data_IF_148552453770
#
_entry.id   IF_148552453770
#
_cell.length_a   1.000
_cell.length_b   1.000
_cell.length_c   1.000
_cell.angle_alpha   90.00
_cell.angle_beta   90.00
_cell.angle_gamma   90.00
#
_symmetry.space_group_name_H-M   'P 1'
#
loop_
_entity.id
_entity.type
_entity.pdbx_description
1 polymer ?
#
# COMPACT_ATOMS: atom_id res chain seq x y z
N UNK A 1 8.59 -22.36 13.84
CA UNK A 1 8.63 -20.89 13.86
C UNK A 1 8.55 -20.52 12.47
N UNK A 2 7.96 -19.27 11.87
CA UNK A 2 8.13 -19.14 10.95
C UNK A 2 9.46 -17.89 10.64
N UNK A 3 10.32 -18.35 9.95
CA UNK A 3 11.35 -16.88 9.54
C UNK A 3 10.96 -15.63 9.01
N UNK A 4 11.91 -14.85 9.90
CA UNK A 4 11.49 -13.41 9.46
C UNK A 4 12.48 -12.81 8.86
N UNK A 5 11.64 -11.71 8.11
CA UNK A 5 12.16 -10.95 7.03
C UNK A 5 12.64 -9.14 7.85
N UNK A 6 13.17 -8.64 8.02
CA UNK A 6 13.11 -7.71 8.90
C UNK A 6 13.81 -6.67 7.55
N UNK A 7 13.36 -5.48 7.06
CA UNK A 7 14.00 -4.63 6.24
C UNK A 7 14.24 -3.09 6.67
N UNK A 8 15.16 -2.57 7.00
CA UNK A 8 15.37 -1.69 7.76
C UNK A 8 15.81 0.03 6.98
N UNK A 9 14.59 1.25 6.85
CA UNK A 9 14.37 1.84 5.90
C UNK A 9 15.28 3.37 6.31
N UNK A 10 15.17 4.52 5.57
CA UNK A 10 15.64 5.71 6.28
C UNK A 10 16.52 6.30 4.99
N UNK A 11 16.45 7.24 4.57
CA UNK A 11 17.28 8.39 4.69
C UNK A 11 18.63 8.61 4.55
N UNK A 12 19.28 8.74 3.50
CA UNK A 12 20.92 8.88 3.18
C UNK A 12 21.44 9.28 4.01
N UNK A 13 22.60 8.66 5.27
CA UNK A 13 22.94 9.05 6.35
C UNK A 13 22.61 8.72 7.75
N UNK A 14 21.11 8.01 7.86
CA UNK A 14 20.56 7.81 9.05
C UNK A 14 21.22 6.58 10.25
N UNK A 15 22.02 5.56 9.51
CA UNK A 15 22.79 4.51 10.06
C UNK A 15 21.54 3.18 9.58
N UNK A 16 21.83 2.64 8.57
CA UNK A 16 20.60 1.91 8.46
C UNK A 16 21.61 0.00 8.17
N UNK A 17 22.79 0.40 7.72
CA UNK A 17 23.87 -0.88 7.28
C UNK A 17 24.45 -0.67 8.80
N UNK A 18 24.92 -0.11 9.26
CA UNK A 18 25.01 0.03 11.10
C UNK A 18 24.05 -0.97 11.42
N UNK A 19 22.89 0.10 11.62
CA UNK A 19 22.16 -1.08 11.99
C UNK A 19 21.55 -3.03 11.82
N UNK A 20 21.63 -2.84 11.04
CA UNK A 20 21.62 -4.02 10.40
C UNK A 20 22.56 -4.94 10.70
N UNK A 21 23.81 -4.84 10.48
CA UNK A 21 25.26 -5.68 11.24
C UNK A 21 24.88 -5.76 12.49
N UNK A 22 24.45 -4.51 13.16
CA UNK A 22 24.36 -4.90 15.38
C UNK A 22 23.37 -6.09 15.31
N UNK A 23 22.39 -6.09 14.31
CA UNK A 23 21.16 -6.75 15.08
C UNK A 23 21.35 -8.23 14.42
N UNK A 24 22.44 -8.21 13.33
CA UNK A 24 22.25 -9.51 13.08
C UNK A 24 22.94 -10.61 13.55
N UNK A 25 24.32 -10.78 14.57
CA UNK A 25 24.43 -11.50 15.70
C UNK A 25 23.09 -11.99 17.01
N UNK A 26 22.12 -10.82 16.82
CA UNK A 26 20.99 -11.11 17.82
C UNK A 26 20.12 -11.63 17.82
N UNK A 27 19.50 -11.50 16.05
CA UNK A 27 18.72 -12.25 15.48
C UNK A 27 18.73 -13.65 15.17
N UNK A 28 20.19 -14.27 15.04
CA UNK A 28 20.75 -15.31 14.16
C UNK A 28 20.40 -14.60 12.88
N UNK A 29 20.53 -13.95 12.21
CA UNK A 29 20.00 -13.63 10.77
C UNK A 29 21.13 -13.58 10.01
N UNK A 30 20.63 -13.97 8.33
CA UNK A 30 21.71 -13.55 7.93
C UNK A 30 21.82 -11.88 7.25
N UNK A 31 21.86 -11.20 6.58
CA UNK A 31 21.96 -9.84 6.47
C UNK A 31 22.21 -9.27 4.46
N UNK A 32 20.91 -8.93 4.08
CA UNK A 32 20.84 -8.22 2.79
C UNK A 32 21.84 -6.68 2.80
N UNK A 33 22.82 -6.45 2.15
CA UNK A 33 23.25 -5.46 2.10
C UNK A 33 22.84 -4.34 0.85
N UNK A 34 22.44 -2.85 0.68
CA UNK A 34 22.34 -2.45 -0.73
C UNK A 34 24.24 -2.28 -1.51
N UNK A 35 24.32 -2.67 -2.48
CA UNK A 35 25.32 -2.46 -2.72
C UNK A 35 25.59 -0.96 -4.09
N UNK A 36 26.01 0.05 -3.48
CA UNK A 36 25.87 1.09 -3.94
C UNK A 36 26.66 1.63 -5.23
N UNK A 37 27.96 1.34 -4.87
CA UNK A 37 29.16 1.64 -5.03
C UNK A 37 29.45 1.01 -6.14
N UNK A 38 28.60 0.20 -7.13
CA UNK A 38 28.75 -0.17 -8.18
C UNK A 38 28.04 0.45 -9.66
N UNK A 39 27.18 1.15 -9.18
CA UNK A 39 26.95 2.34 -10.12
C UNK A 39 27.21 3.09 -10.88
N UNK A 40 27.71 3.24 -11.96
CA UNK A 40 28.79 4.20 -12.78
C UNK A 40 28.28 5.15 -13.05
N UNK A 41 26.52 5.42 -12.96
CA UNK A 41 25.97 6.77 -13.11
C UNK A 41 26.15 7.40 -11.72
N UNK A 42 26.09 7.21 -10.38
CA UNK A 42 25.63 7.57 -9.07
C UNK A 42 26.35 8.85 -8.97
N UNK A 43 27.64 8.89 -9.28
CA UNK A 43 28.71 10.18 -9.07
C UNK A 43 28.38 11.24 -10.28
N UNK A 44 27.88 10.78 -11.46
CA UNK A 44 27.19 11.45 -12.69
C UNK A 44 25.96 12.08 -12.32
N UNK A 45 25.10 11.19 -11.49
CA UNK A 45 23.66 11.76 -10.86
C UNK A 45 24.01 12.99 -9.76
N UNK A 46 24.38 12.84 -8.81
CA UNK A 46 24.91 13.55 -7.81
C UNK A 46 25.76 15.39 -8.48
N UNK A 47 26.06 15.09 -9.94
CA UNK A 47 26.57 16.10 -10.60
C UNK A 47 25.33 16.92 -11.53
N UNK A 48 24.54 16.13 -12.17
CA UNK A 48 23.64 16.61 -13.36
C UNK A 48 22.19 15.37 -12.60
N UNK A 49 21.35 15.70 -11.95
CA UNK A 49 20.43 14.91 -11.77
C UNK A 49 19.72 14.78 -12.95
N UNK A 50 19.30 15.49 -13.86
CA UNK A 50 18.50 15.83 -14.94
C UNK A 50 18.80 14.69 -15.92
N UNK A 51 20.07 14.98 -16.25
CA UNK A 51 20.78 13.86 -16.84
C UNK A 51 20.61 12.41 -17.08
N UNK A 52 21.20 12.14 -15.51
CA UNK A 52 21.38 10.84 -15.26
C UNK A 52 20.49 9.75 -14.25
N UNK A 53 19.44 10.65 -13.46
CA UNK A 53 18.48 9.92 -13.28
C UNK A 53 17.81 8.66 -13.31
N UNK A 54 17.98 9.08 -15.04
CA UNK A 54 17.14 7.30 -15.41
C UNK A 54 18.29 6.27 -15.18
N UNK A 55 19.48 6.66 -15.93
CA UNK A 55 19.94 5.36 -15.99
C UNK A 55 20.75 4.88 -14.55
N UNK A 56 20.67 5.53 -13.67
CA UNK A 56 21.30 5.69 -12.15
C UNK A 56 19.82 4.95 -11.41
N UNK A 57 18.56 5.24 -11.90
CA UNK A 57 17.75 4.41 -11.09
C UNK A 57 16.89 3.12 -11.98
N UNK A 58 17.38 2.93 -13.13
CA UNK A 58 17.32 1.71 -14.06
C UNK A 58 18.61 0.61 -13.36
N UNK A 59 19.55 1.37 -13.29
CA UNK A 59 20.36 0.16 -12.40
C UNK A 59 20.45 -0.30 -10.90
N UNK A 60 20.09 0.58 -10.15
CA UNK A 60 19.42 0.31 -9.18
C UNK A 60 18.33 -0.65 -8.90
N UNK A 61 17.34 -0.43 -10.01
CA UNK A 61 16.29 -1.63 -9.97
C UNK A 61 16.57 -3.02 -10.17
N UNK A 62 17.48 -3.31 -11.37
CA UNK A 62 18.20 -4.17 -11.86
C UNK A 62 18.52 -5.15 -11.10
N UNK A 63 19.74 -4.21 -10.30
CA UNK A 63 20.55 -4.72 -9.55
C UNK A 63 20.37 -4.93 -8.06
N UNK A 64 18.98 -4.60 -7.54
CA UNK A 64 18.28 -4.33 -6.49
C UNK A 64 17.13 -5.75 -6.82
N UNK A 65 16.46 -6.31 -7.99
CA UNK A 65 16.31 -7.42 -8.47
C UNK A 65 17.02 -8.65 -8.46
N UNK A 66 18.57 -8.00 -8.96
CA UNK A 66 19.14 -9.90 -8.96
C UNK A 66 19.58 -9.95 -7.68
N UNK A 67 19.57 -9.44 -6.60
CA UNK A 67 20.01 -9.24 -5.56
C UNK A 67 18.83 -9.68 -4.50
N UNK A 68 17.82 -9.07 -4.84
CA UNK A 68 16.73 -9.86 -3.97
C UNK A 68 15.97 -10.91 -4.33
N UNK A 69 15.71 -11.35 -5.84
CA UNK A 69 15.13 -12.46 -6.18
C UNK A 69 15.20 -13.91 -5.93
N UNK A 70 16.81 -13.98 -5.50
CA UNK A 70 17.35 -15.51 -5.19
C UNK A 70 18.15 -15.06 -4.01
N UNK A 71 18.55 -14.40 -3.40
CA UNK A 71 19.00 -14.40 -2.09
C UNK A 71 17.82 -14.14 -1.26
N UNK A 72 16.44 -13.42 -1.15
CA UNK A 72 15.90 -12.99 -0.10
C UNK A 72 14.98 -14.79 0.22
N UNK A 73 14.89 -15.54 -0.43
CA UNK A 73 14.01 -16.56 -0.30
C UNK A 73 14.80 -17.80 -0.24
N UNK A 74 16.65 -17.89 -0.52
CA UNK A 74 17.48 -18.28 0.13
C UNK A 74 17.68 -18.06 1.55
N UNK A 75 18.04 -17.11 2.05
CA UNK A 75 18.24 -17.10 3.55
C UNK A 75 16.85 -17.12 3.73
N UNK A 76 15.64 -16.89 3.90
CA UNK A 76 14.54 -17.52 4.40
C UNK A 76 14.39 -18.79 4.69
N UNK A 77 14.64 -19.66 3.70
CA UNK A 77 14.80 -20.83 4.13
C UNK A 77 15.73 -21.24 5.23
N UNK A 78 16.67 -20.54 5.31
CA UNK A 78 17.94 -20.79 6.24
C UNK A 78 17.57 -20.36 7.65
N UNK A 79 17.19 -19.36 7.58
CA UNK A 79 16.91 -18.82 8.96
C UNK A 79 16.26 -17.27 8.66
N UNK A 80 16.03 -15.96 9.84
CA UNK A 80 15.89 -14.96 9.61
C UNK A 80 16.80 -14.29 8.27
N UNK A 81 16.22 -13.10 7.59
CA UNK A 81 17.03 -11.84 7.35
C UNK A 81 16.38 -10.42 7.56
N UNK A 82 18.00 -10.33 7.84
CA UNK A 82 17.64 -8.58 7.54
C UNK A 82 18.65 -7.64 6.83
N UNK A 83 17.69 -7.02 6.05
CA UNK A 83 17.99 -6.01 4.87
C UNK A 83 18.13 -4.35 5.39
N UNK A 84 18.96 -3.75 4.58
CA UNK A 84 19.34 -2.39 4.84
C UNK A 84 18.71 -1.49 3.72
N UNK A 85 18.09 -2.02 2.79
CA UNK A 85 16.70 -1.57 2.03
C UNK A 85 15.50 -3.04 1.66
N UNK A 86 14.36 -2.18 0.78
CA UNK A 86 13.70 -3.14 0.40
C UNK A 86 13.50 -3.22 -1.36
N UNK A 87 13.31 -3.84 -1.79
CA UNK A 87 12.47 -3.05 -3.35
C UNK A 87 12.00 -1.77 -3.86
N UNK A 88 10.87 -2.30 -2.92
CA UNK A 88 10.12 -1.23 -2.90
C UNK A 88 10.52 0.41 -2.76
N UNK A 89 10.69 0.60 -2.13
CA UNK A 89 11.72 1.91 -1.84
C UNK A 89 12.31 2.65 -3.30
N UNK A 90 12.74 1.83 -4.42
CA UNK A 90 12.70 2.21 -5.55
C UNK A 90 12.28 3.17 -6.45
N UNK A 91 10.68 2.76 -5.90
CA UNK A 91 10.08 3.75 -6.65
C UNK A 91 9.70 5.54 -5.97
N UNK A 92 10.40 5.25 -4.39
CA UNK A 92 10.46 6.24 -4.04
C UNK A 92 11.54 7.65 -5.01
N UNK A 93 12.54 7.02 -5.13
CA UNK A 93 13.99 7.67 -5.64
C UNK A 93 13.40 7.81 -7.17
N UNK A 94 13.00 7.16 -8.07
CA UNK A 94 12.18 7.28 -9.21
C UNK A 94 11.17 8.04 -9.38
N UNK A 95 10.01 8.28 -8.59
CA UNK A 95 9.08 9.61 -8.45
C UNK A 95 9.81 10.69 -8.05
N UNK A 96 10.74 10.71 -7.36
CA UNK A 96 11.89 12.34 -6.91
C UNK A 96 12.73 13.03 -8.03
N UNK A 97 13.30 11.81 -8.71
CA UNK A 97 13.71 12.12 -10.01
C UNK A 97 13.74 11.83 -11.36
N UNK A 98 12.73 10.98 -11.47
CA UNK A 98 12.31 10.65 -13.12
C UNK A 98 11.17 11.66 -13.56
N UNK A 99 10.78 12.45 -15.18
CA UNK A 99 9.52 12.70 -15.42
C UNK A 99 9.10 11.77 -16.32
N UNK A 100 7.76 12.05 -16.40
CA UNK A 100 7.11 11.87 -18.33
C UNK A 100 7.50 10.54 -18.09
N UNK A 101 8.02 10.57 -19.56
CA UNK A 101 7.92 8.92 -20.23
C UNK A 101 9.22 8.34 -19.42
N UNK A 102 10.57 8.82 -18.81
CA UNK A 102 10.84 7.95 -18.04
C UNK A 102 10.36 7.33 -17.03
N UNK A 103 9.56 8.51 -15.72
CA UNK A 103 9.06 7.63 -14.94
C UNK A 103 7.66 6.31 -15.56
N UNK A 104 7.68 6.76 -16.47
CA UNK A 104 6.32 5.77 -16.71
C UNK A 104 6.84 4.28 -17.52
N UNK A 105 8.45 4.83 -18.07
CA UNK A 105 8.89 3.37 -18.07
C UNK A 105 9.32 2.86 -17.55
N UNK A 106 10.18 3.22 -16.06
CA UNK A 106 10.75 2.79 -14.81
C UNK A 106 9.33 2.18 -14.42
N UNK A 107 8.03 3.00 -13.97
CA UNK A 107 7.32 2.04 -13.42
C UNK A 107 6.89 0.88 -13.75
N UNK A 108 6.37 0.53 -15.45
CA UNK A 108 6.34 -0.55 -16.29
C UNK A 108 7.31 -1.68 -15.43
N UNK A 109 8.80 -1.24 -15.67
CA UNK A 109 9.82 -2.21 -15.69
C UNK A 109 9.87 -2.46 -13.87
N UNK A 110 10.03 -1.73 -12.87
CA UNK A 110 9.19 -2.02 -11.63
C UNK A 110 7.95 -2.93 -11.21
N UNK A 111 7.38 -2.50 -11.81
CA UNK A 111 5.82 -3.76 -11.59
C UNK A 111 6.04 -5.28 -11.82
N UNK A 112 6.78 -4.94 -13.33
CA UNK A 112 6.87 -6.29 -13.98
C UNK A 112 8.20 -7.47 -13.16
N UNK A 113 9.03 -6.49 -12.10
CA UNK A 113 10.18 -7.38 -11.54
C UNK A 113 9.15 -7.56 -10.34
N UNK A 114 8.35 -6.64 -9.97
CA UNK A 114 8.28 -6.61 -7.83
C UNK A 114 7.27 -7.45 -7.73
N UNK A 115 6.24 -8.23 -8.79
CA UNK A 115 5.69 -9.72 -8.09
C UNK A 115 6.91 -10.86 -7.91
N UNK A 116 7.68 -10.74 -7.96
CA UNK A 116 8.78 -11.74 -7.31
C UNK A 116 9.45 -11.76 -6.31
N UNK A 117 9.15 -10.69 -5.35
CA UNK A 117 10.22 -10.01 -4.40
C UNK A 117 9.35 -10.10 -3.14
N UNK A 118 9.91 -11.40 -2.52
CA UNK A 118 9.04 -11.32 -1.02
C UNK A 118 9.47 -10.19 -0.58
N UNK A 119 7.97 -9.55 0.22
CA UNK A 119 8.15 -8.40 1.21
C UNK A 119 8.85 -8.82 2.53
N UNK A 120 9.47 -7.52 3.02
CA UNK A 120 9.45 -7.77 4.43
C UNK A 120 8.43 -7.89 5.74
N UNK A 121 8.06 -8.78 6.69
CA UNK A 121 7.04 -8.65 7.77
C UNK A 121 7.11 -7.34 8.65
N UNK A 122 8.28 -7.03 8.37
CA UNK A 122 8.21 -5.22 9.11
C UNK A 122 9.69 -4.54 8.62
N UNK A 123 8.84 -3.29 8.29
CA UNK A 123 9.90 -2.10 7.90
C UNK A 123 10.13 -1.34 9.26
N UNK A 124 11.07 -1.26 9.40
CA UNK A 124 11.73 -0.15 10.13
C UNK A 124 12.52 0.83 9.41
N UNK A 125 11.47 1.91 9.96
CA UNK A 125 11.87 3.24 9.34
C UNK A 125 12.95 4.11 10.29
N UNK A 126 14.26 4.21 9.96
CA UNK A 126 15.08 5.60 10.60
C UNK A 126 14.46 6.73 10.29
N UNK A 127 14.56 7.40 11.66
CA UNK A 127 14.11 9.09 11.27
C UNK A 127 15.04 9.20 12.00
N UNK A 128 15.86 10.57 11.32
CA UNK A 128 16.71 11.78 12.27
C UNK A 128 16.29 13.07 11.95
N UNK A 129 16.86 14.36 12.02
CA UNK A 129 16.63 15.82 11.64
C UNK A 129 18.13 15.52 10.43
N UNK A 130 17.86 16.80 9.49
CA UNK A 130 18.62 16.85 8.62
C UNK A 130 19.96 17.18 9.00
N UNK A 131 20.04 18.13 10.01
CA UNK A 131 21.64 18.15 10.16
C UNK A 131 21.90 17.20 11.04
N UNK A 132 21.56 16.45 11.38
CA UNK A 132 22.15 14.94 11.96
C UNK A 132 22.45 14.26 10.51
N UNK A 133 21.67 13.97 10.14
CA UNK A 133 22.09 13.29 8.49
C UNK A 133 23.43 14.19 7.71
N UNK A 134 23.19 15.09 7.61
CA UNK A 134 24.46 15.84 6.99
C UNK A 134 25.78 15.37 7.58
N UNK A 135 26.09 15.84 8.95
CA UNK A 135 26.58 15.48 10.06
C UNK A 135 27.32 14.14 9.79
N UNK A 136 26.14 12.53 9.81
CA UNK A 136 26.55 11.49 9.33
C UNK A 136 27.07 10.96 8.11
N UNK A 137 26.48 11.89 6.82
CA UNK A 137 27.03 11.57 5.63
C UNK A 137 28.50 12.29 5.03
N UNK A 138 28.88 13.53 5.81
CA UNK A 138 30.26 14.17 5.93
C UNK A 138 30.81 13.14 6.55
N UNK A 139 30.43 12.63 8.21
CA UNK A 139 31.60 11.29 8.90
C UNK A 139 31.72 10.34 7.94
N UNK A 140 30.71 9.73 7.46
CA UNK A 140 31.37 8.54 6.37
C UNK A 140 31.88 8.71 5.05
N UNK A 141 32.19 10.40 4.52
CA UNK A 141 33.50 10.22 3.42
C UNK A 141 33.37 9.67 2.40
N UNK A 142 31.97 9.72 1.86
CA UNK A 142 31.99 8.82 0.15
C UNK A 142 32.46 9.77 -0.37
N UNK A 143 33.33 9.33 -1.66
CA UNK A 143 33.72 10.51 -2.91
C UNK A 143 32.48 11.14 -3.33
N UNK A 144 31.43 10.28 -3.81
CA UNK A 144 30.36 10.45 -4.73
C UNK A 144 29.23 11.18 -3.87
N UNK A 145 29.51 11.51 -2.75
CA UNK A 145 28.43 11.86 -1.84
C UNK A 145 28.81 13.85 -1.36
N UNK A 146 30.29 13.98 -1.75
CA UNK A 146 30.63 15.41 -1.49
C UNK A 146 30.27 16.39 -2.36
N UNK A 147 29.47 16.11 -3.29
CA UNK A 147 28.91 17.00 -4.22
C UNK A 147 27.56 17.13 -4.29
N UNK A 148 26.55 16.14 -3.63
CA UNK A 148 25.57 16.15 -3.40
C UNK A 148 25.03 17.17 -2.46
N UNK A 149 24.01 18.09 -3.21
CA UNK A 149 23.24 19.09 -2.76
C UNK A 149 22.35 19.29 -1.58
N UNK A 150 22.69 19.83 -0.62
CA UNK A 150 21.80 19.35 0.84
C UNK A 150 20.38 19.46 0.99
N UNK A 151 19.65 20.15 -0.09
CA UNK A 151 18.71 20.79 -0.50
C UNK A 151 17.95 19.27 -0.81
N UNK A 152 18.94 18.58 -1.58
CA UNK A 152 18.73 16.99 -2.30
C UNK A 152 17.82 16.09 -0.88
N UNK A 153 18.96 16.12 0.22
CA UNK A 153 18.61 15.22 1.74
C UNK A 153 17.20 15.53 2.16
N UNK A 154 16.64 16.80 2.30
CA UNK A 154 15.47 17.53 2.14
C UNK A 154 13.57 16.66 1.45
N UNK A 155 14.26 16.48 0.21
CA UNK A 155 13.65 16.05 -0.51
C UNK A 155 13.17 15.00 -0.65
N UNK A 156 14.57 14.06 -0.24
CA UNK A 156 14.36 12.34 -0.04
C UNK A 156 13.87 12.41 1.61
N UNK A 157 14.02 13.24 2.53
CA UNK A 157 13.13 13.20 3.59
C UNK A 157 11.67 13.12 3.23
N UNK A 158 10.84 14.24 2.56
CA UNK A 158 10.07 14.55 2.26
C UNK A 158 9.70 13.07 1.64
N UNK A 159 10.12 12.90 0.64
CA UNK A 159 9.52 11.73 -0.37
C UNK A 159 9.11 10.23 0.39
N UNK A 160 10.16 10.14 1.79
CA UNK A 160 10.36 8.76 2.36
C UNK A 160 8.64 9.31 3.43
N UNK A 161 8.41 10.80 4.09
CA UNK A 161 7.35 10.54 4.57
C UNK A 161 5.64 10.06 3.96
N UNK A 162 6.10 10.87 2.82
CA UNK A 162 5.38 10.45 1.58
C UNK A 162 5.17 8.74 1.12
N UNK A 163 5.75 8.30 0.96
CA UNK A 163 5.67 6.85 0.58
C UNK A 163 5.34 5.96 2.19
N UNK A 164 5.57 6.28 3.11
CA UNK A 164 5.52 5.44 4.11
C UNK A 164 3.52 6.02 4.56
N UNK A 165 3.46 6.96 4.61
CA UNK A 165 2.03 7.17 4.01
C UNK A 165 0.99 6.74 4.01
N UNK A 166 1.88 5.79 2.34
CA UNK A 166 0.77 5.15 1.14
C UNK A 166 0.99 3.47 1.61
N UNK A 167 1.87 3.65 2.16
CA UNK A 167 2.55 1.62 2.74
C UNK A 167 1.18 1.60 3.96
N UNK A 168 0.07 0.43 3.60
CA UNK A 168 -1.05 0.32 3.73
C UNK A 168 -0.98 -1.13 3.78
N UNK A 169 0.04 -2.02 3.46
CA UNK A 169 0.42 -3.45 3.05
C UNK A 169 0.99 -4.19 3.91
N UNK A 170 2.31 -3.36 4.82
CA UNK A 170 3.44 -3.78 5.54
C UNK A 170 3.23 -2.96 6.70
N UNK A 171 3.78 -3.35 7.99
CA UNK A 171 4.37 -3.19 9.15
C UNK A 171 5.41 -2.46 9.02
N UNK A 172 4.75 -1.13 9.50
CA UNK A 172 6.53 0.09 9.82
C UNK A 172 6.67 0.47 11.53
N UNK A 173 7.83 0.23 11.90
CA UNK A 173 8.02 0.67 12.67
C UNK A 173 8.74 1.65 12.80
N UNK A 174 8.60 3.27 12.56
CA UNK A 174 9.46 4.38 13.37
C UNK A 174 10.23 4.82 14.49
N UNK A 175 11.61 5.01 14.34
CA UNK A 175 12.55 5.02 15.13
C UNK A 175 13.17 6.21 15.04
N UNK A 176 13.11 7.05 15.68
CA UNK A 176 13.78 8.59 16.08
C UNK A 176 15.42 8.02 16.39
N UNK A 177 16.00 8.49 15.78
CA UNK A 177 18.04 7.84 16.21
C UNK A 177 18.76 9.29 16.31
N UNK A 178 18.07 10.95 16.69
CA UNK A 178 18.57 11.94 16.89
C UNK A 178 19.17 11.71 18.23
N UNK A 179 18.72 11.86 19.38
CA UNK A 179 19.45 11.25 20.69
C UNK A 179 19.75 9.75 20.68
N UNK A 180 19.50 8.73 19.98
CA UNK A 180 20.36 7.53 20.15
C UNK A 180 21.66 7.38 19.30
N UNK A 181 22.66 6.48 20.37
CA UNK A 181 24.00 6.34 20.43
C UNK A 181 23.84 4.72 20.67
N UNK A 182 23.50 4.09 19.63
CA UNK A 182 23.29 2.28 20.03
C UNK A 182 24.53 1.70 19.53
N UNK A 183 25.79 2.63 18.52
CA UNK A 183 27.57 2.28 19.02
C UNK A 183 27.67 1.95 20.20
N UNK A 184 27.51 3.87 21.10
CA UNK A 184 28.72 3.82 22.17
C UNK A 184 27.58 3.00 23.52
N UNK A 185 26.42 2.83 23.34
CA UNK A 185 25.64 2.89 24.32
C UNK A 185 24.59 1.64 24.35
N UNK A 186 25.61 0.58 25.34
CA UNK A 186 24.41 -0.18 25.15
C UNK A 186 23.00 -0.27 25.32
N UNK A 187 22.68 0.66 26.59
CA UNK A 187 20.72 0.62 26.60
C UNK A 187 20.24 1.08 25.57
N UNK A 188 21.25 1.64 24.75
CA UNK A 188 20.18 2.25 23.27
C UNK A 188 20.04 1.17 22.20
N UNK A 189 20.72 0.39 22.50
CA UNK A 189 20.88 -0.93 21.40
C UNK A 189 19.94 -1.87 21.97
N UNK A 190 19.20 -2.04 23.18
CA UNK A 190 18.98 -3.04 23.94
C UNK A 190 17.70 -2.32 24.05
N UNK A 191 17.17 -1.31 23.92
CA UNK A 191 15.74 -0.16 23.48
C UNK A 191 15.46 -0.41 22.41
N UNK A 192 16.63 -0.48 21.06
CA UNK A 192 16.30 -0.71 19.66
C UNK A 192 15.73 -1.98 19.78
N UNK A 193 16.34 -3.10 19.83
CA UNK A 193 15.68 -4.69 20.23
C UNK A 193 14.61 -4.38 21.03
N UNK A 194 14.10 -4.29 21.77
CA UNK A 194 12.91 -4.25 22.06
C UNK A 194 11.85 -3.89 21.14
N UNK A 195 12.04 -2.68 20.70
CA UNK A 195 11.24 -1.74 20.08
C UNK A 195 10.96 -2.95 18.82
N UNK A 196 12.07 -3.14 18.24
CA UNK A 196 11.96 -4.10 16.95
C UNK A 196 11.29 -5.66 17.19
N UNK A 197 11.50 -5.86 18.39
CA UNK A 197 10.79 -7.89 19.10
C UNK A 197 9.46 -7.08 19.09
N UNK A 198 9.10 -6.14 19.86
CA UNK A 198 7.38 -5.83 19.79
C UNK A 198 7.04 -5.98 18.37
N UNK A 199 7.37 -4.51 17.75
CA UNK A 199 7.66 -4.45 16.09
C UNK A 199 7.03 -5.74 15.38
N UNK A 200 8.08 -6.57 15.71
CA UNK A 200 7.90 -8.39 14.84
C UNK A 200 6.70 -9.10 15.68
N UNK A 201 6.66 -9.07 16.86
CA UNK A 201 5.76 -9.73 17.07
C UNK A 201 3.82 -9.11 16.68
N UNK A 202 4.29 -7.83 16.61
CA UNK A 202 2.85 -6.92 16.51
C UNK A 202 2.37 -7.25 15.05
N UNK A 203 3.86 -7.25 14.18
CA UNK A 203 3.80 -7.40 12.76
C UNK A 203 3.52 -8.77 12.55
N UNK A 204 3.63 -10.08 12.98
CA UNK A 204 3.24 -11.11 12.85
C UNK A 204 1.74 -11.16 12.32
N UNK A 205 1.38 -11.66 11.64
CA UNK A 205 0.08 -12.01 11.44
C UNK A 205 -0.12 -12.64 12.41
N UNK A 206 -0.97 -12.62 13.41
CA UNK A 206 -2.19 -13.15 13.89
C UNK A 206 -2.74 -14.52 13.42
N UNK A 207 -1.97 -15.92 13.92
CA UNK A 207 -2.29 -17.08 13.09
C UNK A 207 -3.11 -17.16 12.78
N UNK A 208 -3.62 -17.06 11.62
CA UNK A 208 -5.11 -17.40 10.63
C UNK A 208 -5.96 -17.80 11.86
N UNK A 209 -7.02 -17.26 12.65
CA UNK A 209 -7.70 -18.01 13.62
C UNK A 209 -8.89 -18.69 11.83
N UNK A 210 -9.60 -19.43 12.86
CA UNK A 210 -10.80 -20.14 12.11
C UNK A 210 -11.24 -18.66 11.22
N UNK A 211 -12.19 -18.77 10.50
CA UNK A 211 -12.65 -18.25 9.47
C UNK A 211 -13.57 -17.14 10.62
N UNK A 212 -14.20 -17.19 11.42
CA UNK A 212 -14.86 -16.67 12.06
C UNK A 212 -14.04 -15.28 12.95
N UNK A 213 -12.65 -16.12 13.49
CA UNK A 213 -11.97 -14.46 13.42
C UNK A 213 -11.64 -13.55 12.37
N UNK A 214 -11.89 -13.80 11.12
CA UNK A 214 -11.30 -13.09 10.01
C UNK A 214 -12.72 -12.12 9.93
N UNK A 215 -14.25 -12.87 9.68
CA UNK A 215 -15.37 -12.45 9.53
C UNK A 215 -15.20 -10.90 11.17
N UNK A 216 -14.45 -11.34 12.13
CA UNK A 216 -14.88 -10.40 13.54
C UNK A 216 -13.85 -9.13 13.69
N UNK A 217 -12.75 -9.24 12.27
CA UNK A 217 -12.06 -7.92 11.70
C UNK A 217 -13.03 -7.39 10.77
N UNK A 218 -14.09 -7.79 10.19
CA UNK A 218 -15.19 -7.08 9.49
C UNK A 218 -15.91 -6.23 10.30
N UNK A 219 -16.54 -6.98 11.56
CA UNK A 219 -17.09 -6.49 12.76
C UNK A 219 -16.68 -5.17 13.35
N UNK A 220 -15.50 -4.79 13.06
CA UNK A 220 -15.02 -3.44 13.22
C UNK A 220 -15.24 -2.64 12.51
N UNK A 221 -16.18 -2.46 11.50
CA UNK A 221 -16.86 -2.07 10.69
C UNK A 221 -16.74 -0.59 9.57
N UNK A 222 -15.38 -0.77 9.18
CA UNK A 222 -14.75 0.07 8.29
C UNK A 222 -14.06 -0.70 7.35
N UNK A 223 -13.98 0.08 6.45
CA UNK A 223 -14.06 0.05 4.80
C UNK A 223 -12.47 -0.79 4.45
N UNK A 224 -11.88 -0.19 5.37
CA UNK A 224 -10.37 0.00 5.19
C UNK A 224 -10.37 -1.77 5.55
N UNK A 225 -10.90 -2.55 6.45
CA UNK A 225 -11.30 -3.55 6.98
C UNK A 225 -11.30 -4.73 6.43
N UNK A 226 -12.57 -4.05 4.98
CA UNK A 226 -12.67 -5.16 4.10
C UNK A 226 -11.67 -5.06 2.60
N UNK A 227 -11.40 -4.11 2.56
CA UNK A 227 -9.88 -3.94 1.70
C UNK A 227 -8.83 -4.63 2.27
N UNK A 228 -8.59 -4.97 3.32
CA UNK A 228 -7.76 -5.89 3.79
C UNK A 228 -8.25 -7.68 3.62
N UNK A 229 -9.45 -7.30 4.18
CA UNK A 229 -10.13 -8.85 3.65
C UNK A 229 -9.94 -9.26 2.52
N UNK A 230 -9.97 -8.84 1.40
CA UNK A 230 -9.93 -8.95 -0.40
C UNK A 230 -8.70 -8.79 -0.85
N UNK A 231 -8.04 -8.62 -0.24
CA UNK A 231 -6.42 -8.75 -0.39
C UNK A 231 -5.59 -10.04 -0.43
N UNK A 232 -6.05 -10.15 1.24
CA UNK A 232 -5.84 -11.86 1.74
C UNK A 232 -6.35 -12.78 0.72
N UNK A 233 -7.75 -12.54 0.87
CA UNK A 233 -8.39 -13.48 0.11
C UNK A 233 -7.95 -13.96 -1.69
N UNK A 234 -7.57 -12.65 -1.82
CA UNK A 234 -7.19 -12.81 -3.19
C UNK A 234 -5.60 -13.59 -3.80
N UNK A 235 -4.62 -13.17 -2.62
CA UNK A 235 -3.23 -13.71 -2.65
C UNK A 235 -3.80 -15.37 -2.18
N UNK A 236 -4.73 -16.05 -1.19
CA UNK A 236 -4.71 -17.05 -0.75
C UNK A 236 -5.21 -18.02 -1.61
N UNK A 237 -6.43 -17.53 -2.87
CA UNK A 237 -6.51 -18.40 -3.88
C UNK A 237 -6.21 -17.95 -5.22
N UNK A 238 -4.60 -17.46 -5.49
CA UNK A 238 -4.00 -17.12 -6.04
C UNK A 238 -4.72 -16.00 -6.95
N UNK A 239 -5.54 -15.60 -6.92
CA UNK A 239 -6.29 -14.58 -8.08
C UNK A 239 -5.09 -13.65 -8.16
N UNK A 240 -5.47 -13.56 -10.03
CA UNK A 240 -4.33 -12.59 -10.49
C UNK A 240 -4.96 -11.12 -10.39
N UNK A 241 -4.36 -10.16 -10.49
CA UNK A 241 -4.73 -8.87 -10.35
C UNK A 241 -5.01 -8.32 -11.43
N UNK A 242 -6.07 -8.94 -12.47
CA UNK A 242 -6.46 -8.44 -13.70
C UNK A 242 -7.29 -7.08 -13.39
N UNK A 243 -7.22 -5.87 -13.23
CA UNK A 243 -8.06 -5.00 -13.29
C UNK A 243 -9.39 -4.83 -14.43
N UNK A 244 -9.31 -5.46 -15.53
CA UNK A 244 -10.27 -5.62 -16.22
C UNK A 244 -11.13 -6.91 -16.41
N UNK A 245 -10.14 -7.40 -15.86
CA UNK A 245 -11.65 -8.68 -15.57
C UNK A 245 -12.43 -8.61 -14.10
N UNK A 246 -11.75 -7.78 -13.00
CA UNK A 246 -12.51 -7.16 -11.92
C UNK A 246 -13.40 -6.49 -12.48
N UNK A 247 -13.00 -5.50 -13.82
CA UNK A 247 -14.39 -4.84 -14.06
C UNK A 247 -15.71 -5.48 -14.48
N UNK A 248 -15.04 -6.32 -15.41
CA UNK A 248 -16.06 -7.25 -16.81
C UNK A 248 -17.19 -7.82 -15.13
N UNK A 249 -16.31 -8.89 -13.76
CA UNK A 249 -17.05 -9.16 -12.62
C UNK A 249 -17.98 -7.93 -12.40
N UNK A 250 -17.75 -6.65 -12.34
CA UNK A 250 -18.42 -5.73 -11.56
C UNK A 250 -19.31 -5.73 -12.53
N UNK A 251 -19.20 -5.45 -13.69
CA UNK A 251 -20.48 -5.32 -14.62
C UNK A 251 -21.42 -6.41 -14.49
N UNK A 252 -21.27 -7.52 -14.29
CA UNK A 252 -21.59 -8.48 -14.63
C UNK A 252 -22.67 -8.49 -13.05
N UNK A 253 -22.12 -8.38 -12.04
CA UNK A 253 -23.17 -8.01 -10.49
C UNK A 253 -23.99 -6.87 -10.88
N UNK A 254 -24.07 -5.77 -11.67
CA UNK A 254 -24.33 -4.92 -12.28
C UNK A 254 -25.70 -5.09 -12.94
N UNK A 255 -25.47 -6.00 -13.60
CA UNK A 255 -26.55 -6.64 -14.26
C UNK A 255 -27.53 -7.51 -13.75
N UNK A 256 -26.72 -8.53 -12.10
CA UNK A 256 -27.72 -9.03 -11.56
C UNK A 256 -28.32 -7.78 -10.31
N UNK A 257 -28.32 -6.86 -9.88
CA UNK A 257 -28.98 -6.21 -8.80
C UNK A 257 -30.16 -5.58 -10.12
N UNK A 258 -29.95 -5.55 -10.92
CA UNK A 258 -30.80 -4.63 -12.53
C UNK A 258 -31.91 -5.41 -12.15
N UNK A 259 -31.65 -6.90 -12.92
CA UNK A 259 -32.79 -7.21 -12.67
C UNK A 259 -33.81 -8.10 -11.61
N UNK A 260 -32.95 -8.01 -10.19
CA UNK A 260 -33.55 -8.17 -9.23
C UNK A 260 -34.93 -6.88 -8.60
N UNK A 261 -33.76 -5.39 -9.07
CA UNK A 261 -34.46 -4.19 -8.93
C UNK A 261 -35.99 -3.66 -9.89
N UNK A 262 -35.85 -4.73 -11.05
CA UNK A 262 -37.09 -4.96 -12.14
C UNK A 262 -38.02 -5.75 -11.65
N UNK A 263 -37.57 -6.84 -10.65
CA UNK A 263 -38.37 -7.66 -10.00
C UNK A 263 -39.15 -6.56 -9.04
N UNK A 264 -38.38 -6.27 -8.37
CA UNK A 264 -39.01 -4.81 -7.42
C UNK A 264 -39.98 -4.11 -7.58
N UNK A 265 -39.24 -3.37 -8.72
CA UNK A 265 -40.46 -2.75 -9.53
C UNK A 265 -41.68 -3.04 -9.79
N UNK A 266 -41.62 -4.12 -10.73
CA UNK A 266 -42.69 -5.13 -11.44
C UNK A 266 -43.83 -5.57 -10.22
N UNK A 267 -43.22 -5.95 -9.32
CA UNK A 267 -44.08 -6.99 -8.16
C UNK A 267 -44.66 -5.43 -7.19
N UNK A 268 -44.23 -4.21 -7.28
CA UNK A 268 -44.57 -3.18 -6.61
C UNK A 268 -45.77 -2.59 -7.26
N UNK A 269 -45.68 -2.91 -8.84
CA UNK A 269 -46.40 -2.47 -9.52
C UNK A 269 -47.95 -3.56 -9.45
N UNK A 270 -47.63 -4.74 -9.61
CA UNK A 270 -48.99 -5.76 -9.28
C UNK A 270 -49.60 -5.58 -8.44
N UNK A 271 -49.43 -5.10 -6.96
CA UNK A 271 -50.00 -4.77 -5.62
C UNK A 271 -50.79 -3.39 -5.56
N UNK A 272 -49.92 -2.24 -6.53
CA UNK A 272 -51.04 -1.45 -6.33
C UNK A 272 -52.40 -1.79 -6.59
N UNK A 273 -53.14 -2.77 -7.29
CA UNK A 273 -54.04 -3.32 -7.82
C UNK A 273 -55.54 -3.25 -6.87
N UNK A 274 -54.74 -3.32 -5.40
CA UNK A 274 -56.24 -3.60 -4.30
C UNK A 274 -55.71 -2.36 -2.96
N UNK A 275 -56.26 -1.22 -3.31
CA UNK A 275 -56.77 0.00 -2.46
C UNK A 275 -55.76 0.45 -1.34
N UNK A 276 -54.23 -0.12 -1.92
CA UNK A 276 -52.65 0.18 -1.01
C UNK A 276 -52.05 1.61 -1.03
N UNK A 277 -51.07 1.85 -1.02
CA UNK A 277 -50.31 3.20 -0.82
C UNK A 277 -49.34 2.48 -2.13
N UNK A 278 -48.46 3.46 -2.93
CA UNK A 278 -47.67 3.20 -3.40
C UNK A 278 -45.75 3.01 -2.71
N UNK A 279 -46.24 3.73 -1.58
CA UNK A 279 -45.38 3.20 -0.71
C UNK A 279 -45.02 2.17 -0.29
N UNK A 280 -45.62 1.88 0.32
CA UNK A 280 -46.35 0.59 0.99
C UNK A 280 -46.13 -0.50 -0.01
N UNK A 281 -46.57 -0.79 -0.71
CA UNK A 281 -46.20 -2.06 -2.02
C UNK A 281 -44.86 -1.97 -2.49
N UNK A 282 -44.34 -0.50 -2.50
CA UNK A 282 -42.72 -1.07 -2.56
C UNK A 282 -41.86 -1.46 -1.25
N UNK A 283 -42.46 -1.15 -0.08
CA UNK A 283 -41.58 -1.36 1.06
C UNK A 283 -41.83 -3.41 0.91
N UNK A 284 -42.74 -3.81 0.65
CA UNK A 284 -43.39 -4.96 0.75
C UNK A 284 -42.41 -5.40 -0.35
N UNK A 285 -42.56 -4.88 -1.65
CA UNK A 285 -41.58 -5.42 -2.46
C UNK A 285 -39.95 -6.13 -2.38
N UNK A 286 -39.78 -4.61 -1.85
CA UNK A 286 -37.92 -5.13 -1.13
C UNK A 286 -38.01 -5.70 -0.40
N UNK A 287 -38.63 -5.82 0.61
CA UNK A 287 -38.72 -7.02 1.74
C UNK A 287 -38.84 -8.53 1.12
N UNK A 288 -39.54 -8.40 0.09
CA UNK A 288 -39.59 -9.92 -0.40
C UNK A 288 -38.45 -10.35 -1.26
N UNK A 289 -37.47 -9.16 -1.87
CA UNK A 289 -36.78 -9.32 -2.65
C UNK A 289 -34.85 -8.99 -1.65
N UNK A 290 -35.51 -8.71 -0.34
CA UNK A 290 -34.41 -8.83 0.37
C UNK A 290 -33.02 -9.12 0.04
N UNK A 291 -32.89 -10.54 0.32
CA UNK A 291 -32.19 -11.51 0.88
C UNK A 291 -31.32 -11.75 -0.90
N UNK A 292 -32.27 -11.19 -1.77
CA UNK A 292 -31.22 -11.21 -3.34
C UNK A 292 -30.73 -10.02 -3.74
N UNK A 293 -31.11 -8.89 -3.36
CA UNK A 293 -30.77 -7.30 -3.36
C UNK A 293 -29.61 -7.15 -2.19
N UNK A 294 -29.35 -8.20 -1.14
CA UNK A 294 -28.74 -7.71 0.21
C UNK A 294 -27.00 -8.84 -0.73
N UNK A 295 -27.65 -9.94 -1.30
CA UNK A 295 -26.42 -10.71 -2.09
C UNK A 295 -25.70 -9.23 -3.13
N UNK A 296 -26.71 -8.75 -4.04
CA UNK A 296 -25.73 -8.28 -5.43
C UNK A 296 -25.22 -6.94 -4.42
N UNK A 297 -25.73 -6.35 -3.83
CA UNK A 297 -24.72 -5.59 -3.12
C UNK A 297 -23.66 -5.84 -2.59
N UNK A 298 -23.71 -6.99 -1.84
CA UNK A 298 -22.48 -7.28 -1.03
C UNK A 298 -21.49 -7.49 -2.15
N UNK A 299 -22.25 -8.57 -3.61
CA UNK A 299 -21.26 -8.75 -4.71
C UNK A 299 -20.53 -7.38 -5.16
N UNK A 300 -21.27 -6.43 -5.04
CA UNK A 300 -21.06 -5.01 -5.56
C UNK A 300 -20.04 -4.18 -5.36
N UNK A 301 -20.24 -4.73 -3.92
CA UNK A 301 -19.52 -4.00 -3.03
C UNK A 301 -17.74 -4.59 -2.81
N UNK A 302 -17.63 -6.11 -2.98
CA UNK A 302 -16.20 -6.66 -3.18
C UNK A 302 -15.80 -6.62 -4.37
N UNK A 303 -16.55 -5.94 -5.37
CA UNK A 303 -15.73 -6.12 -6.62
C UNK A 303 -15.20 -4.62 -6.55
N UNK A 304 -15.94 -3.26 -6.18
CA UNK A 304 -15.66 -2.11 -5.46
C UNK A 304 -14.07 -2.22 -5.39
N UNK A 305 -14.19 -2.94 -4.15
CA UNK A 305 -13.80 -2.80 -2.86
C UNK A 305 -11.92 -3.89 -3.42
N UNK A 306 -12.03 -4.71 -4.19
CA UNK A 306 -11.22 -5.28 -5.28
C UNK A 306 -10.56 -4.06 -6.38
N UNK A 307 -11.44 -3.55 -6.64
CA UNK A 307 -10.59 -2.51 -7.83
C UNK A 307 -10.01 -1.13 -7.18
N UNK A 308 -10.24 -0.74 -6.40
CA UNK A 308 -9.68 -0.03 -5.54
C UNK A 308 -8.07 -0.43 -4.53
N UNK A 309 -8.07 -2.07 -4.51
CA UNK A 309 -7.11 -2.59 -3.73
C UNK A 309 -6.13 -2.49 -5.29
N UNK A 310 -6.69 -3.30 -6.29
CA UNK A 310 -5.46 -3.60 -7.31
C UNK A 310 -5.15 -1.71 -8.34
N UNK A 311 -5.92 -0.82 -8.01
CA UNK A 311 -5.85 0.76 -8.08
C UNK A 311 -4.63 1.49 -6.83
N UNK A 312 -4.36 0.26 -5.71
CA UNK A 312 -3.81 1.46 -5.00
C UNK A 312 -4.45 2.92 -4.14
N UNK A 313 -5.70 2.56 -3.89
CA UNK A 313 -6.83 3.79 -3.80
C UNK A 313 -7.15 2.98 -2.12
N UNK A 314 -7.30 4.20 -1.16
CA UNK A 314 -7.61 3.78 0.15
C UNK A 314 -9.63 4.37 -0.15
N UNK A 315 -10.23 3.52 -0.17
CA UNK A 315 -11.73 3.49 -0.40
C UNK A 315 -12.44 4.37 0.06
N UNK A 316 -12.18 4.09 1.60
CA UNK A 316 -12.71 5.00 3.07
C UNK A 316 -12.21 6.59 2.79
N UNK A 317 -10.78 6.60 2.50
CA UNK A 317 -10.27 8.16 2.77
C UNK A 317 -10.80 9.02 1.10
N UNK A 318 -10.75 7.70 0.14
CA UNK A 318 -11.29 8.87 -1.24
C UNK A 318 -12.94 8.89 -0.73
N UNK A 319 -13.47 8.51 -0.73
CA UNK A 319 -14.68 8.47 -0.27
C UNK A 319 -14.99 9.79 1.19
N UNK A 320 -14.97 10.15 2.14
CA UNK A 320 -14.43 11.01 3.19
C UNK A 320 -13.98 12.62 2.61
N UNK A 321 -12.94 12.01 2.12
CA UNK A 321 -12.54 12.94 0.81
C UNK A 321 -13.62 13.77 0.06
N UNK A 322 -14.07 13.17 -0.84
CA UNK A 322 -15.37 13.44 -1.57
C UNK A 322 -16.34 13.83 -0.73
N UNK A 323 -16.91 13.81 0.38
CA UNK A 323 -17.96 13.44 0.89
C UNK A 323 -17.83 14.79 1.64
N UNK A 324 -16.21 15.21 2.13
CA UNK A 324 -16.20 16.98 2.36
C UNK A 324 -16.43 17.96 1.56
N UNK A 325 -16.05 17.55 0.23
CA UNK A 325 -16.24 18.23 -0.77
C UNK A 325 -17.57 18.68 -0.82
N UNK A 326 -18.32 17.10 -1.50
CA UNK A 326 -19.83 17.63 -1.71
C UNK A 326 -20.78 18.10 -0.73
N UNK A 327 -20.01 18.29 0.85
CA UNK A 327 -20.69 18.81 2.22
C UNK A 327 -20.88 20.46 1.91
N UNK A 328 -19.87 20.93 0.61
CA UNK A 328 -19.58 22.26 0.20
C UNK A 328 -20.63 22.92 -1.02
N UNK A 329 -21.25 22.00 -1.45
CA UNK A 329 -22.03 21.72 -2.88
C UNK A 329 -23.64 22.60 -2.65
N UNK A 330 -24.30 23.43 -3.28
CA UNK A 330 -25.60 23.28 -3.76
C UNK A 330 -25.99 22.38 -4.61
N UNK A 331 -26.67 21.80 -4.76
CA UNK A 331 -27.22 21.22 -5.40
C UNK A 331 -28.82 21.75 -6.43
N UNK A 332 -28.59 21.46 -7.75
CA UNK A 332 -30.30 22.07 -8.27
C UNK A 332 -31.56 21.18 -7.64
N UNK A 333 -32.21 21.76 -7.09
CA UNK A 333 -33.59 21.03 -6.78
C UNK A 333 -34.19 20.02 -7.62
N UNK A 334 -34.38 18.76 -7.35
CA UNK A 334 -34.65 17.63 -8.15
C UNK A 334 -35.08 17.87 -9.30
N UNK A 335 -35.34 17.79 -10.42
CA UNK A 335 -36.29 17.72 -11.63
C UNK A 335 -37.29 16.39 -11.69
N UNK A 336 -38.25 16.70 -10.75
CA UNK A 336 -39.66 15.92 -10.08
C UNK A 336 -40.22 15.43 -11.12
N UNK A 337 -40.36 14.02 -11.10
CA UNK A 337 -41.56 13.06 -12.30
C UNK A 337 -42.07 13.73 -13.04
N UNK A 338 -41.54 13.53 -14.45
CA UNK A 338 -41.99 13.67 -15.84
C UNK A 338 -43.53 13.20 -15.43
N UNK A 339 -44.48 14.59 -15.70
CA UNK A 339 -45.85 14.09 -15.99
C UNK A 339 -46.23 13.20 -16.96
N UNK A 340 -47.32 12.41 -17.29
CA UNK A 340 -47.65 11.64 -18.32
C UNK A 340 -48.41 12.79 -19.36
N UNK A 341 -47.32 13.04 -20.57
CA UNK A 341 -48.03 13.50 -21.39
C UNK A 341 -49.74 13.16 -21.63
N UNK A 342 -50.49 14.17 -21.35
CA UNK A 342 -51.69 14.24 -21.03
C UNK A 342 -52.14 13.89 -23.15
N UNK A 343 -52.87 13.24 -23.67
CA UNK A 343 -53.65 13.08 -24.85
C UNK A 343 -54.70 14.39 -24.61
N UNK A 344 -54.73 15.22 -25.58
CA UNK A 344 -55.78 15.79 -25.91
C UNK A 344 -55.20 16.12 -27.47
N UNK A 345 -56.28 16.34 -28.60
CA UNK A 345 -56.64 16.95 -29.40
C UNK A 345 -55.91 15.91 -31.08
#
# INVERSE_FOLDING_TARGET
MTNKYIAIEGVIGVGKTTLARLLQPRYDAAILLEVVEDNPFLSKFYQDRERYAFQTQIFFLLSRYHQQYQAVPAALRRGNLISDYTFAKDELFAWLNLKDDELAMYGRVHAALGEKIPRPDLIVYLRADHDVLMRRIALRDRPFERDMDPGYIREVSAAYDAWLSRLNDMPVLTIDTNDLDYLSRPADMERIIHLIADGVANAAPQPAGPVDSRLQTLQQGRLAAFQQFHRELDSLKGFEGDLFFNYLLLMEEIGELSTDLVRVWTESKRRLVDGRGPAETLEEAIEMNRPDLRNDLADLLAFILKLANYTGIDLEQAYMEKMRLNLGRTWPAERGAAEPAGHEG
#
